data_IF_617634353549
#
_entry.id   IF_617634353549
#
_cell.length_a   1.000
_cell.length_b   1.000
_cell.length_c   1.000
_cell.angle_alpha   90.00
_cell.angle_beta   90.00
_cell.angle_gamma   90.00
#
_symmetry.space_group_name_H-M   'P 1'
#
loop_
_entity.id
_entity.type
_entity.pdbx_description
1 polymer ?
#
# COMPACT_ATOMS: atom_id res chain seq x y z
N UNK A 1 3.16 -24.82 -19.65
CA UNK A 1 2.27 -24.56 -18.40
C UNK A 1 1.56 -23.40 -18.49
N UNK A 2 0.41 -24.17 -18.54
CA UNK A 2 -0.92 -23.03 -18.70
C UNK A 2 -1.84 -23.09 -17.24
N UNK A 3 -1.25 -22.26 -16.40
CA UNK A 3 -2.41 -22.12 -14.78
C UNK A 3 -1.92 -20.84 -14.42
N UNK A 4 -2.70 -21.14 -13.29
CA UNK A 4 -1.90 -19.50 -12.26
C UNK A 4 -1.19 -20.73 -11.69
N UNK A 5 -0.38 -21.34 -11.88
CA UNK A 5 0.86 -21.77 -10.68
C UNK A 5 2.00 -20.47 -10.43
N UNK A 6 1.54 -20.15 -9.18
CA UNK A 6 3.15 -19.23 -8.56
C UNK A 6 3.91 -20.34 -8.15
N UNK A 7 4.97 -19.67 -8.56
CA UNK A 7 6.98 -20.62 -8.00
C UNK A 7 7.00 -19.49 -7.28
N UNK A 8 7.61 -20.03 -6.01
CA UNK A 8 8.93 -19.16 -5.20
C UNK A 8 9.79 -20.00 -5.22
N UNK A 9 11.16 -19.65 -5.36
CA UNK A 9 12.02 -19.76 -5.83
C UNK A 9 13.05 -19.31 -4.11
N UNK A 10 13.70 -20.49 -3.83
CA UNK A 10 14.81 -20.44 -2.68
C UNK A 10 16.18 -20.92 -3.72
N UNK A 11 17.35 -21.21 -2.73
CA UNK A 11 18.61 -21.13 -3.13
C UNK A 11 18.50 -22.64 -4.39
N UNK A 12 17.79 -23.60 -3.94
CA UNK A 12 18.22 -25.54 -4.27
C UNK A 12 17.09 -25.45 -4.89
N UNK A 13 15.80 -24.66 -4.37
CA UNK A 13 14.64 -25.51 -4.51
C UNK A 13 13.29 -24.61 -5.49
N UNK A 14 12.73 -25.26 -6.03
CA UNK A 14 11.55 -24.68 -6.94
C UNK A 14 10.42 -24.83 -6.29
N UNK A 15 9.16 -23.68 -5.13
CA UNK A 15 7.94 -24.29 -5.03
C UNK A 15 6.78 -24.37 -6.06
N UNK A 16 6.09 -25.34 -6.59
CA UNK A 16 5.31 -25.15 -7.54
C UNK A 16 4.08 -25.51 -6.90
N UNK A 17 3.06 -24.43 -6.85
CA UNK A 17 2.04 -24.02 -6.36
C UNK A 17 0.24 -24.83 -7.15
N UNK A 18 -0.44 -25.89 -7.28
CA UNK A 18 -1.41 -26.15 -7.38
C UNK A 18 -2.19 -26.86 -6.34
N UNK A 19 -2.90 -28.36 -7.01
CA UNK A 19 -3.96 -29.14 -6.37
C UNK A 19 -3.30 -29.55 -5.10
N UNK A 20 -1.48 -29.42 -5.42
CA UNK A 20 -0.75 -30.09 -3.92
C UNK A 20 0.50 -28.50 -4.44
N UNK A 21 1.03 -29.07 -3.20
CA UNK A 21 2.34 -28.22 -2.74
C UNK A 21 3.55 -29.22 -3.95
N UNK A 22 4.11 -29.21 -4.46
CA UNK A 22 5.09 -29.79 -5.05
C UNK A 22 6.37 -28.92 -4.81
N UNK A 23 7.72 -29.68 -4.63
CA UNK A 23 9.23 -29.20 -4.54
C UNK A 23 9.72 -30.02 -5.54
N UNK A 24 10.35 -28.91 -6.32
CA UNK A 24 11.54 -29.07 -7.39
C UNK A 24 12.71 -28.38 -7.11
N UNK A 25 13.73 -30.01 -6.81
CA UNK A 25 15.26 -29.69 -6.00
C UNK A 25 15.78 -29.66 -7.84
N UNK A 26 16.39 -28.10 -7.44
CA UNK A 26 17.40 -27.69 -8.62
C UNK A 26 19.00 -28.17 -9.05
N UNK A 27 19.41 -29.43 -7.97
CA UNK A 27 20.57 -29.85 -8.41
C UNK A 27 20.44 -31.59 -8.51
N UNK A 28 19.19 -32.30 -8.26
CA UNK A 28 18.74 -33.66 -8.28
C UNK A 28 17.85 -33.56 -9.60
N UNK A 29 16.92 -32.37 -9.93
CA UNK A 29 16.21 -32.16 -10.88
C UNK A 29 14.90 -32.77 -10.74
N UNK A 30 14.77 -33.06 -9.69
CA UNK A 30 14.07 -34.44 -9.58
C UNK A 30 12.44 -33.22 -8.63
N UNK A 31 11.27 -33.93 -8.77
CA UNK A 31 10.03 -33.54 -8.27
C UNK A 31 9.52 -34.03 -7.56
N UNK A 32 9.21 -33.90 -6.21
CA UNK A 32 8.52 -34.46 -5.03
C UNK A 32 7.53 -33.93 -4.58
N UNK A 33 6.20 -34.34 -3.90
CA UNK A 33 5.18 -33.97 -3.59
C UNK A 33 5.43 -33.57 -2.05
N UNK A 34 5.38 -31.81 -1.55
CA UNK A 34 5.50 -31.41 -0.21
C UNK A 34 4.29 -31.81 0.42
N UNK A 35 3.52 -31.37 0.11
CA UNK A 35 1.78 -31.29 0.81
C UNK A 35 1.04 -31.42 -0.01
N UNK A 36 -0.08 -32.34 0.71
CA UNK A 36 -1.30 -32.88 -0.57
C UNK A 36 -1.82 -32.58 0.82
N UNK A 37 -3.43 -31.33 0.58
CA UNK A 37 -3.82 -31.26 1.18
C UNK A 37 -4.76 -31.77 1.58
N UNK A 38 -5.84 -32.49 2.67
CA UNK A 38 -7.00 -33.06 2.18
C UNK A 38 -8.25 -32.09 1.77
N UNK A 39 -9.10 -32.71 0.84
CA UNK A 39 -10.01 -32.27 -0.03
C UNK A 39 -10.97 -30.53 0.66
N UNK A 40 -11.11 -30.78 2.31
CA UNK A 40 -11.91 -29.72 2.32
C UNK A 40 -11.06 -28.38 2.91
N UNK A 41 -9.86 -28.60 2.68
CA UNK A 41 -8.54 -27.44 2.44
C UNK A 41 -8.70 -26.92 0.99
N UNK A 42 -8.25 -27.63 0.14
CA UNK A 42 -8.31 -27.39 -1.35
C UNK A 42 -9.59 -26.15 -1.52
N UNK A 43 -10.24 -25.80 -1.32
CA UNK A 43 -11.53 -24.98 -1.49
C UNK A 43 -10.78 -23.51 -0.83
N UNK A 44 -10.47 -24.18 0.30
CA UNK A 44 -9.32 -22.68 1.29
C UNK A 44 -7.95 -22.32 0.27
N UNK A 45 -7.76 -23.42 -0.39
CA UNK A 45 -6.51 -22.64 -0.75
C UNK A 45 -5.96 -21.97 -2.36
N UNK A 46 -6.68 -21.47 -2.49
CA UNK A 46 -6.60 -20.29 -4.01
C UNK A 46 -5.14 -20.19 -3.28
N UNK A 47 -4.17 -20.63 -3.86
CA UNK A 47 -2.72 -20.65 -2.67
C UNK A 47 -1.65 -19.76 -4.01
N UNK A 48 -1.54 -18.37 -2.74
CA UNK A 48 -0.16 -18.01 -3.82
C UNK A 48 1.29 -18.47 -2.41
N UNK A 49 2.11 -18.54 -3.02
CA UNK A 49 3.30 -19.27 -2.07
C UNK A 49 3.86 -17.22 -1.72
N UNK A 50 4.02 -16.96 -0.56
CA UNK A 50 4.59 -15.67 -1.13
C UNK A 50 6.42 -15.85 -0.27
N UNK A 51 6.94 -16.51 0.81
CA UNK A 51 8.30 -16.12 1.17
C UNK A 51 8.04 -17.70 1.52
N UNK A 52 9.79 -18.59 1.47
CA UNK A 52 10.02 -19.22 2.06
C UNK A 52 11.52 -19.30 2.80
N UNK A 53 11.55 -19.78 3.87
CA UNK A 53 12.73 -20.28 4.97
C UNK A 53 13.35 -21.51 4.59
N UNK A 54 14.21 -21.48 5.44
CA UNK A 54 15.20 -22.78 5.75
C UNK A 54 13.88 -23.88 6.34
N UNK A 55 13.05 -23.38 7.33
CA UNK A 55 12.16 -24.35 7.97
C UNK A 55 10.69 -24.39 7.66
N UNK A 56 10.14 -23.13 6.99
CA UNK A 56 8.88 -23.15 6.37
C UNK A 56 8.53 -22.67 5.45
N UNK A 57 7.43 -23.17 4.25
CA UNK A 57 6.59 -22.68 3.59
C UNK A 57 5.92 -21.23 3.87
N UNK A 58 5.43 -20.23 3.53
CA UNK A 58 4.54 -19.47 3.89
C UNK A 58 3.62 -18.97 2.78
N UNK A 59 1.85 -19.54 3.02
CA UNK A 59 0.70 -19.60 1.91
C UNK A 59 0.10 -18.66 2.37
N UNK A 60 -0.49 -17.61 1.04
CA UNK A 60 -1.25 -17.00 0.87
C UNK A 60 -3.07 -17.77 0.96
N UNK A 61 -4.06 -18.23 1.55
CA UNK A 61 -5.03 -18.80 1.23
C UNK A 61 -6.27 -17.55 0.88
N UNK A 62 -7.33 -17.75 0.31
CA UNK A 62 -8.55 -16.41 0.07
C UNK A 62 -8.26 -15.43 1.64
N UNK A 63 -8.76 -15.71 2.58
CA UNK A 63 -8.96 -15.62 3.83
C UNK A 63 -7.85 -15.96 5.30
N UNK A 64 -6.74 -16.73 4.58
CA UNK A 64 -5.48 -16.86 5.44
C UNK A 64 -4.75 -16.79 5.11
N UNK A 65 -3.44 -16.68 5.98
CA UNK A 65 -2.01 -16.63 5.85
C UNK A 65 -1.90 -18.49 6.41
N UNK A 66 -1.17 -19.83 6.19
CA UNK A 66 -0.95 -19.93 6.47
C UNK A 66 1.15 -20.11 6.64
N UNK A 67 1.42 -21.15 7.30
CA UNK A 67 3.02 -21.65 7.52
C UNK A 67 2.57 -23.10 7.32
N UNK A 68 3.91 -23.89 6.57
CA UNK A 68 3.59 -25.11 6.55
C UNK A 68 5.22 -25.12 7.09
N UNK A 69 5.36 -26.16 7.47
CA UNK A 69 6.40 -26.83 8.11
C UNK A 69 7.67 -27.82 7.02
N UNK A 70 8.30 -27.61 6.13
CA UNK A 70 9.16 -28.53 5.63
C UNK A 70 9.41 -30.45 6.74
N UNK A 71 9.56 -30.34 7.77
CA UNK A 71 10.23 -31.56 8.67
C UNK A 71 8.98 -32.57 9.23
N UNK A 72 7.72 -31.33 9.79
CA UNK A 72 6.55 -32.05 10.13
C UNK A 72 5.68 -32.29 9.06
N UNK A 73 5.85 -31.51 7.75
CA UNK A 73 4.66 -31.60 7.18
C UNK A 73 3.07 -30.86 7.79
N UNK A 74 3.02 -29.93 8.84
CA UNK A 74 2.01 -30.12 9.57
C UNK A 74 1.60 -28.08 8.65
N UNK A 75 0.87 -28.01 9.02
CA UNK A 75 -0.02 -26.79 8.20
C UNK A 75 -0.46 -25.85 9.22
N UNK A 76 -0.15 -24.68 9.69
CA UNK A 76 -0.86 -24.10 10.99
C UNK A 76 -1.11 -22.61 10.01
N UNK A 77 -2.30 -22.18 10.54
CA UNK A 77 -2.65 -20.85 10.45
C UNK A 77 -2.07 -19.80 11.08
N UNK A 78 -1.75 -18.73 10.42
CA UNK A 78 -1.11 -17.54 11.51
C UNK A 78 -1.86 -16.31 11.52
N UNK A 79 -2.69 -16.09 10.59
CA UNK A 79 -3.88 -15.09 10.21
C UNK A 79 -5.12 -15.65 9.66
N UNK A 80 -6.12 -15.49 10.28
CA UNK A 80 -7.66 -16.11 9.79
C UNK A 80 -8.57 -15.42 9.74
N UNK A 81 -8.93 -14.72 8.89
CA UNK A 81 -10.14 -13.43 8.99
C UNK A 81 -11.42 -14.09 8.41
N UNK A 82 -12.43 -13.24 8.58
CA UNK A 82 -13.87 -13.66 8.54
C UNK A 82 -14.26 -13.84 6.91
N UNK A 83 -15.18 -14.53 6.74
CA UNK A 83 -15.49 -14.65 5.23
C UNK A 83 -15.62 -13.68 4.34
N UNK A 84 -15.54 -13.54 3.64
CA UNK A 84 -16.10 -12.44 2.80
C UNK A 84 -14.72 -11.44 3.00
N UNK A 85 -13.89 -11.74 3.79
CA UNK A 85 -12.52 -10.74 4.04
C UNK A 85 -11.29 -11.08 3.26
N UNK A 86 -11.62 -11.19 1.71
CA UNK A 86 -10.44 -11.77 1.12
C UNK A 86 -9.11 -11.32 0.75
N UNK A 87 -8.07 -11.70 0.77
CA UNK A 87 -6.95 -11.51 0.68
C UNK A 87 -6.17 -11.56 -0.68
N UNK A 88 -5.60 -10.67 -1.08
CA UNK A 88 -5.04 -10.39 -2.63
C UNK A 88 -3.73 -10.54 -2.66
N UNK A 89 -2.91 -10.11 -1.58
CA UNK A 89 -1.60 -10.60 -2.12
C UNK A 89 -0.99 -10.64 -0.74
N UNK A 90 0.15 -10.43 -0.98
CA UNK A 90 1.20 -10.76 0.42
C UNK A 90 2.70 -10.41 -0.03
N UNK A 91 3.20 -9.92 1.70
CA UNK A 91 4.71 -9.99 0.93
C UNK A 91 5.52 -9.55 2.36
N UNK A 92 6.66 -10.08 2.45
CA UNK A 92 7.13 -10.29 3.92
C UNK A 92 8.62 -9.05 4.08
N UNK A 93 8.27 -8.42 5.14
CA UNK A 93 9.41 -7.54 5.41
C UNK A 93 10.87 -8.41 6.15
N UNK A 94 11.84 -7.20 6.27
CA UNK A 94 13.17 -8.25 6.94
C UNK A 94 13.34 -8.74 8.25
N UNK A 95 12.49 -8.24 9.05
CA UNK A 95 11.72 -8.27 10.28
C UNK A 95 11.32 -9.62 10.83
N UNK A 96 10.56 -10.26 9.19
CA UNK A 96 9.83 -11.21 9.32
C UNK A 96 8.22 -11.03 9.18
N UNK A 97 7.54 -9.76 9.71
CA UNK A 97 6.32 -9.51 9.56
C UNK A 97 5.53 -9.65 8.07
N UNK A 98 4.20 -9.49 8.23
CA UNK A 98 3.69 -9.93 7.07
C UNK A 98 2.79 -8.79 6.74
N UNK A 99 2.95 -8.07 5.12
CA UNK A 99 1.97 -7.29 4.97
C UNK A 99 0.91 -7.71 4.17
N UNK A 100 -0.10 -7.51 4.09
CA UNK A 100 -0.92 -8.46 3.40
C UNK A 100 -2.40 -7.60 3.57
N UNK A 101 -2.40 -7.67 1.78
CA UNK A 101 -3.92 -6.95 1.02
C UNK A 101 -4.81 -7.24 1.20
N UNK A 102 -5.70 -6.80 0.75
CA UNK A 102 -7.14 -7.59 1.01
C UNK A 102 -8.06 -6.37 0.77
N UNK A 103 -9.35 -7.14 0.30
CA UNK A 103 -10.65 -6.28 -0.61
C UNK A 103 -11.23 -5.32 0.59
N UNK A 104 -10.93 -4.61 1.98
CA UNK A 104 -10.88 -4.04 2.80
C UNK A 104 -9.72 -3.10 3.32
N UNK A 105 -8.86 -3.00 2.40
CA UNK A 105 -7.49 -2.85 3.34
C UNK A 105 -6.02 -3.24 2.90
N UNK A 106 -5.41 -2.94 3.84
CA UNK A 106 -3.91 -3.03 4.33
C UNK A 106 -3.77 -3.26 5.76
N UNK A 107 -3.09 -4.91 5.55
CA UNK A 107 -3.13 -5.58 6.96
C UNK A 107 -1.43 -5.77 7.42
N UNK A 108 -1.49 -5.67 9.28
CA UNK A 108 0.16 -5.83 9.24
C UNK A 108 0.16 -6.91 10.29
N UNK A 109 0.60 -7.85 9.91
CA UNK A 109 1.04 -9.02 10.91
C UNK A 109 2.29 -9.05 11.41
N UNK A 110 1.99 -8.94 12.94
CA UNK A 110 3.55 -9.08 13.76
C UNK A 110 4.13 -10.29 13.90
N UNK A 111 5.48 -10.36 13.72
CA UNK A 111 6.09 -11.83 14.03
C UNK A 111 6.05 -12.23 14.93
N UNK A 112 6.26 -11.43 15.69
CA UNK A 112 7.01 -11.47 17.30
C UNK A 112 5.75 -11.26 18.32
N UNK A 113 4.62 -10.87 17.90
CA UNK A 113 3.44 -10.50 18.85
C UNK A 113 2.29 -11.29 18.50
N UNK A 114 1.98 -12.26 17.18
CA UNK A 114 1.81 -13.03 16.66
C UNK A 114 0.44 -12.20 16.38
N UNK A 115 0.01 -10.63 16.68
CA UNK A 115 -1.10 -9.77 16.23
C UNK A 115 -1.07 -9.54 15.06
N UNK A 116 -2.76 -9.36 14.58
CA UNK A 116 -2.86 -8.33 13.15
C UNK A 116 -3.43 -7.21 13.26
N UNK A 117 -2.91 -6.25 12.45
CA UNK A 117 -3.79 -4.97 12.93
C UNK A 117 -3.83 -4.42 11.46
N UNK A 118 -5.11 -3.54 11.28
CA UNK A 118 -5.10 -2.87 10.40
C UNK A 118 -4.67 -1.22 10.12
N UNK A 119 -4.02 -1.27 8.89
CA UNK A 119 -3.26 0.13 8.45
C UNK A 119 -4.64 0.59 8.35
N UNK A 120 -4.86 2.38 9.26
CA UNK A 120 -6.52 2.88 8.37
C UNK A 120 -5.29 4.13 7.40
N UNK A 121 -6.04 4.19 6.66
CA UNK A 121 -5.90 4.77 5.29
C UNK A 121 -7.41 5.52 4.73
N UNK A 122 -7.39 6.39 4.97
CA UNK A 122 -8.71 7.22 3.41
C UNK A 122 -8.19 7.15 2.46
N UNK A 123 -6.99 6.45 1.70
CA UNK A 123 -6.14 6.80 0.52
C UNK A 123 -7.23 5.59 -0.67
N UNK A 124 -7.50 4.59 -0.25
CA UNK A 124 -8.03 3.29 -0.05
C UNK A 124 -8.52 2.45 0.78
N UNK A 125 -9.66 1.45 -0.42
CA UNK A 125 -10.62 0.89 0.54
C UNK A 125 -10.10 -0.66 0.12
N UNK A 126 -8.91 -1.11 -1.11
CA UNK A 126 -9.27 -2.49 -1.30
C UNK A 126 -7.58 -2.27 -1.59
N UNK A 127 -6.93 -3.33 -1.67
CA UNK A 127 -5.34 -3.58 -2.70
C UNK A 127 -5.41 -4.71 -3.13
N UNK A 128 -5.08 -4.72 -4.10
CA UNK A 128 -4.51 -4.76 -5.21
C UNK A 128 -3.31 -5.69 -5.36
N UNK A 129 -2.03 -5.60 -4.86
CA UNK A 129 -0.69 -5.81 -4.90
C UNK A 129 0.06 -5.71 -3.97
N UNK A 130 1.08 -6.12 -3.46
CA UNK A 130 1.83 -6.08 -2.69
C UNK A 130 3.46 -6.27 -2.91
N UNK A 131 4.28 -5.33 -2.34
CA UNK A 131 5.67 -6.04 -2.87
C UNK A 131 6.43 -5.27 -1.33
N UNK A 132 7.73 -5.30 -1.07
CA UNK A 132 8.57 -5.31 -0.28
C UNK A 132 9.93 -4.90 -0.82
N UNK A 133 10.58 -3.29 -0.76
CA UNK A 133 11.94 -3.38 -1.55
C UNK A 133 13.15 -3.27 -0.56
N UNK A 134 13.15 -4.44 0.73
CA UNK A 134 13.96 -4.42 1.22
C UNK A 134 14.56 -3.19 2.06
N UNK A 135 14.42 -2.15 1.81
CA UNK A 135 14.51 -0.75 1.94
C UNK A 135 13.76 0.02 3.02
N UNK A 136 12.99 -0.80 3.41
CA UNK A 136 11.44 -0.31 4.33
C UNK A 136 10.78 0.06 4.08
N UNK A 137 10.38 0.15 2.27
CA UNK A 137 9.34 0.63 1.94
C UNK A 137 8.34 -0.90 1.13
N UNK A 138 6.75 -0.40 2.03
CA UNK A 138 6.08 -1.57 1.09
C UNK A 138 4.97 -1.01 -0.23
N UNK A 139 5.53 -1.99 -1.32
CA UNK A 139 4.93 -0.94 -2.35
C UNK A 139 3.45 -1.68 -2.74
N UNK A 140 2.16 -0.84 -3.03
CA UNK A 140 1.20 -0.76 -3.31
C UNK A 140 0.09 -0.37 -4.40
N UNK A 141 -0.55 -1.36 -5.00
CA UNK A 141 -1.10 -0.89 -5.88
C UNK A 141 -2.61 -1.22 -4.90
N UNK A 142 -3.51 -0.09 -5.21
CA UNK A 142 -4.76 -0.43 -5.16
C UNK A 142 -5.55 0.82 -5.64
N UNK A 143 -7.00 0.74 -6.32
CA UNK A 143 -7.80 1.35 -7.02
C UNK A 143 -7.13 2.25 -8.46
N UNK A 144 -6.58 1.55 -9.06
CA UNK A 144 -5.75 2.31 -10.22
C UNK A 144 -4.82 3.21 -9.50
N UNK A 145 -4.22 3.11 -8.91
CA UNK A 145 -3.28 3.88 -8.07
C UNK A 145 -2.33 3.36 -7.21
N UNK A 146 -0.97 4.34 -7.42
CA UNK A 146 -0.01 2.86 -6.51
C UNK A 146 0.88 3.91 -5.32
N UNK A 147 1.24 3.01 -4.62
CA UNK A 147 1.48 4.10 -3.45
C UNK A 147 3.02 3.50 -2.71
N UNK A 148 3.46 3.97 -2.16
CA UNK A 148 5.02 3.53 -1.58
C UNK A 148 4.06 3.30 0.01
N UNK A 149 4.21 2.92 1.02
CA UNK A 149 4.26 3.19 2.60
C UNK A 149 5.68 2.70 3.32
N UNK A 150 5.89 4.49 3.49
CA UNK A 150 7.51 4.30 4.18
C UNK A 150 7.33 3.74 5.90
N UNK A 151 7.67 2.17 6.50
CA UNK A 151 7.46 1.81 7.42
C UNK A 151 7.97 2.56 8.80
N UNK A 152 9.11 3.24 8.61
CA UNK A 152 9.80 3.84 9.49
C UNK A 152 8.72 5.18 9.98
N UNK A 153 8.63 5.69 8.71
CA UNK A 153 7.85 7.40 9.13
C UNK A 153 6.48 6.72 9.39
N UNK A 154 6.06 5.73 9.16
CA UNK A 154 4.59 5.10 8.83
C UNK A 154 3.66 6.14 7.90
N UNK A 155 3.67 6.26 6.52
CA UNK A 155 3.32 7.51 6.06
C UNK A 155 3.19 6.86 4.36
N UNK A 156 2.07 7.39 3.86
CA UNK A 156 1.87 7.14 2.53
C UNK A 156 2.79 8.09 1.84
N UNK A 157 2.91 7.88 0.10
CA UNK A 157 3.83 8.43 -1.00
C UNK A 157 2.62 7.98 -1.80
N UNK A 158 2.00 8.64 -2.81
CA UNK A 158 1.21 8.54 -3.69
C UNK A 158 1.85 8.83 -5.22
N UNK A 159 1.85 7.87 -5.93
CA UNK A 159 2.76 8.21 -6.99
C UNK A 159 1.77 7.59 -8.63
N UNK A 160 1.73 8.82 -9.26
CA UNK A 160 0.73 8.40 -10.09
C UNK A 160 1.14 9.06 -11.50
N UNK A 161 0.46 9.78 -12.92
CA UNK A 161 0.99 9.94 -13.78
C UNK A 161 2.05 11.23 -14.03
N UNK A 162 1.75 11.95 -12.88
CA UNK A 162 2.96 13.09 -13.22
C UNK A 162 4.65 12.39 -12.79
N UNK A 163 4.37 11.58 -11.68
CA UNK A 163 5.71 10.31 -11.67
C UNK A 163 5.78 9.68 -12.61
N UNK A 164 5.14 9.55 -13.85
CA UNK A 164 5.31 8.64 -15.22
C UNK A 164 5.12 7.49 -14.83
N UNK A 165 4.37 6.55 -13.99
CA UNK A 165 3.24 5.86 -13.47
C UNK A 165 2.27 5.98 -14.49
N UNK A 166 1.59 4.84 -15.24
CA UNK A 166 0.78 4.97 -15.95
C UNK A 166 -0.78 4.59 -15.47
N UNK A 167 -1.73 5.77 -15.86
CA UNK A 167 -2.58 5.66 -14.71
C UNK A 167 -3.66 4.39 -15.42
N UNK A 168 -4.59 3.72 -14.33
CA UNK A 168 -5.35 2.70 -14.96
C UNK A 168 -5.26 1.33 -14.97
N UNK A 169 -4.02 0.80 -14.72
CA UNK A 169 -3.79 -0.60 -15.41
C UNK A 169 -2.81 -1.38 -14.79
N UNK A 170 -2.53 -0.57 -13.54
CA UNK A 170 -1.27 -2.12 -12.91
C UNK A 170 -1.69 -3.20 -12.69
N UNK A 171 -1.85 -4.01 -13.32
CA UNK A 171 -2.82 -5.05 -12.70
C UNK A 171 -1.74 -6.26 -12.18
N UNK A 172 -0.51 -6.03 -12.45
CA UNK A 172 -0.03 -7.20 -11.95
C UNK A 172 1.26 -6.84 -10.44
N UNK A 173 1.57 -7.82 -9.64
CA UNK A 173 2.30 -7.55 -8.44
C UNK A 173 3.88 -6.40 -8.64
N UNK A 174 4.47 -5.89 -7.79
CA UNK A 174 5.44 -4.61 -8.81
C UNK A 174 6.60 -5.75 -7.96
N UNK A 175 7.27 -6.38 -8.92
CA UNK A 175 8.50 -7.38 -8.22
C UNK A 175 10.08 -6.42 -8.37
N UNK A 176 10.42 -6.36 -7.19
CA UNK A 176 11.59 -5.95 -6.52
C UNK A 176 13.01 -6.59 -7.42
N UNK A 177 13.73 -5.93 -7.67
CA UNK A 177 15.13 -6.32 -8.50
C UNK A 177 15.85 -6.70 -7.52
N UNK A 178 16.65 -8.07 -7.35
CA UNK A 178 17.50 -8.41 -6.87
C UNK A 178 18.85 -7.61 -6.34
N UNK A 179 19.04 -6.87 -7.31
CA UNK A 179 20.58 -6.12 -7.47
C UNK A 179 20.48 -4.71 -7.16
N UNK A 180 19.63 -4.27 -7.86
CA UNK A 180 19.35 -2.93 -8.16
C UNK A 180 18.35 -2.01 -7.64
N UNK A 181 18.33 -0.62 -7.15
CA UNK A 181 17.07 0.08 -6.53
C UNK A 181 15.53 -0.41 -6.89
N UNK A 182 15.73 -0.85 -8.21
CA UNK A 182 14.40 -1.00 -8.74
C UNK A 182 13.21 -1.57 -8.67
N UNK A 183 12.13 -1.15 -9.05
CA UNK A 183 10.63 -2.20 -9.05
C UNK A 183 10.00 -2.34 -10.43
N UNK A 184 9.73 -3.27 -10.76
CA UNK A 184 8.97 -3.33 -11.73
C UNK A 184 7.72 -4.02 -11.66
N UNK A 185 7.06 -3.42 -12.34
CA UNK A 185 5.45 -3.47 -12.43
C UNK A 185 4.84 -3.63 -14.18
N UNK A 186 4.35 -4.67 -14.05
CA UNK A 186 3.61 -5.18 -15.75
C UNK A 186 1.96 -4.63 -15.64
N UNK A 187 1.20 -4.03 -16.96
CA UNK A 187 0.14 -3.60 -16.78
C UNK A 187 -0.01 -3.45 -18.28
N UNK A 188 -1.43 -3.23 -19.02
CA UNK A 188 -1.49 -3.34 -19.79
C UNK A 188 -1.05 -2.66 -21.14
N UNK A 189 -0.86 -1.29 -20.38
CA UNK A 189 0.15 -0.75 -21.43
C UNK A 189 2.14 -0.95 -21.18
N UNK A 190 2.07 -1.89 -20.74
CA UNK A 190 3.70 -2.06 -21.20
C UNK A 190 3.79 -2.86 -19.05
N UNK A 191 5.53 -2.16 -19.59
CA UNK A 191 6.29 -2.72 -18.19
C UNK A 191 7.21 -1.25 -17.77
N UNK A 192 6.47 -1.12 -16.40
CA UNK A 192 6.99 0.28 -15.52
C UNK A 192 8.35 -0.02 -14.51
N UNK A 193 9.29 0.44 -14.78
CA UNK A 193 10.67 0.82 -13.88
C UNK A 193 10.32 1.61 -13.12
N UNK A 194 10.54 1.60 -12.01
CA UNK A 194 10.71 2.43 -10.98
C UNK A 194 12.23 2.62 -10.06
N UNK A 195 12.47 3.26 -10.30
CA UNK A 195 13.88 3.82 -9.12
C UNK A 195 13.24 4.12 -7.92
N UNK A 196 13.27 3.15 -6.99
CA UNK A 196 13.12 3.38 -5.46
C UNK A 196 13.72 4.50 -4.55
N UNK A 197 15.01 4.74 -5.41
CA UNK A 197 16.04 5.67 -4.53
C UNK A 197 15.66 7.08 -4.88
N UNK A 198 15.44 7.36 -5.73
CA UNK A 198 15.33 8.66 -6.41
C UNK A 198 13.76 9.64 -5.77
N UNK A 199 12.64 8.54 -6.22
CA UNK A 199 11.50 8.94 -5.33
C UNK A 199 11.33 10.05 -4.12
N UNK A 200 12.52 9.35 -3.27
CA UNK A 200 12.51 9.88 -1.85
C UNK A 200 13.57 11.02 -1.29
N UNK A 201 14.53 11.27 -2.66
CA UNK A 201 15.51 12.25 -2.56
C UNK A 201 14.76 13.53 -2.34
N UNK A 202 14.38 14.05 -1.35
CA UNK A 202 13.88 15.76 -1.24
C UNK A 202 14.85 15.90 0.07
N UNK A 203 15.56 16.75 0.72
CA UNK A 203 16.20 17.33 1.50
C UNK A 203 15.67 18.40 2.35
N UNK A 204 14.40 19.01 1.55
CA UNK A 204 14.05 20.54 1.43
C UNK A 204 12.37 20.10 2.16
N UNK A 205 12.28 20.73 3.34
CA UNK A 205 10.95 21.03 3.72
C UNK A 205 9.96 21.98 2.81
N UNK A 206 9.26 21.50 2.30
CA UNK A 206 8.50 21.85 1.94
C UNK A 206 7.74 23.57 2.00
N UNK A 207 7.83 25.11 1.82
CA UNK A 207 7.18 25.97 2.01
C UNK A 207 6.32 25.85 2.06
N UNK A 208 4.77 26.30 2.71
CA UNK A 208 3.27 26.33 2.60
C UNK A 208 2.91 28.09 2.38
N UNK A 209 2.04 28.27 1.28
CA UNK A 209 1.80 29.24 0.72
C UNK A 209 0.39 29.11 0.62
N UNK A 210 -0.47 30.75 1.11
CA UNK A 210 -1.62 30.50 0.97
C UNK A 210 -1.84 31.53 -0.65
N UNK A 211 -2.44 30.91 -1.18
CA UNK A 211 -2.67 31.31 -3.15
C UNK A 211 -3.75 32.27 -2.57
N UNK A 212 -4.95 31.67 -2.17
CA UNK A 212 -6.21 31.89 -2.61
C UNK A 212 -6.81 32.02 -1.23
N UNK A 213 -7.87 32.83 -1.18
CA UNK A 213 -8.84 32.84 -0.32
C UNK A 213 -10.17 33.58 -0.72
N UNK A 214 -11.47 32.41 -0.98
CA UNK A 214 -12.67 32.79 -1.48
C UNK A 214 -13.66 32.69 -0.38
N UNK A 215 -14.31 33.97 -0.80
CA UNK A 215 -15.65 34.17 0.20
C UNK A 215 -16.33 34.41 -0.63
N UNK A 216 -17.91 33.40 -0.74
CA UNK A 216 -19.09 33.48 -1.57
C UNK A 216 -18.63 33.63 -3.04
N UNK A 217 -17.28 33.10 -3.16
CA UNK A 217 -16.99 32.52 -4.72
C UNK A 217 -16.07 34.43 -5.26
N UNK A 218 -16.15 35.39 -4.25
CA UNK A 218 -15.41 36.69 -4.62
C UNK A 218 -13.74 35.96 -3.65
N UNK A 219 -12.22 36.63 -4.72
CA UNK A 219 -11.33 36.61 -3.96
C UNK A 219 -11.26 37.83 -2.99
N UNK A 220 -10.80 37.26 -1.72
CA UNK A 220 -11.03 38.42 -0.19
C UNK A 220 -8.65 38.16 0.50
N UNK A 221 -8.10 37.91 -0.95
CA UNK A 221 -6.60 37.13 0.22
C UNK A 221 -6.19 38.70 0.28
N UNK A 222 -6.06 39.58 -0.43
CA UNK A 222 -6.12 41.07 0.15
C UNK A 222 -6.57 41.22 1.19
N UNK A 223 -7.66 40.91 2.13
CA UNK A 223 -8.02 41.25 3.41
C UNK A 223 -7.75 39.99 4.27
N UNK A 224 -6.66 39.40 4.30
CA UNK A 224 -6.19 38.64 4.95
C UNK A 224 -5.01 39.51 5.66
N UNK A 225 -5.24 39.67 6.81
CA UNK A 225 -4.43 40.65 8.01
C UNK A 225 -3.58 40.00 9.04
N UNK A 226 -2.17 39.98 9.32
CA UNK A 226 -2.09 38.97 10.07
C UNK A 226 -1.87 37.45 10.46
N UNK A 227 -2.48 36.98 8.97
CA UNK A 227 -3.33 35.88 9.62
C UNK A 227 -4.56 35.35 9.38
N UNK A 228 -4.91 36.66 9.79
CA UNK A 228 -6.68 36.56 10.07
C UNK A 228 -7.28 37.53 8.75
N UNK A 229 -8.54 36.66 8.96
CA UNK A 229 -9.78 36.95 7.98
C UNK A 229 -11.08 37.20 8.61
N UNK A 230 -11.91 37.91 8.36
CA UNK A 230 -13.23 38.31 8.97
C UNK A 230 -13.99 37.77 7.84
N UNK A 231 -14.93 36.63 8.16
CA UNK A 231 -16.00 35.74 7.66
C UNK A 231 -17.08 36.68 8.06
N UNK A 232 -18.31 37.43 7.21
CA UNK A 232 -19.37 37.73 7.61
C UNK A 232 -20.22 36.47 8.14
N UNK A 233 -21.34 37.00 8.74
CA UNK A 233 -22.06 35.59 9.18
C UNK A 233 -22.72 34.97 8.02
N UNK A 234 -23.45 35.84 7.10
CA UNK A 234 -23.86 35.40 6.54
C UNK A 234 -23.42 34.89 4.79
N UNK A 235 -22.13 34.50 5.37
CA UNK A 235 -21.32 33.80 4.19
C UNK A 235 -22.18 32.24 3.51
N UNK A 236 -21.87 31.87 2.20
CA UNK A 236 -22.82 30.62 1.69
C UNK A 236 -21.31 29.69 1.98
N UNK A 237 -20.14 30.18 0.98
CA UNK A 237 -18.78 29.41 1.10
C UNK A 237 -17.72 29.90 1.53
N UNK A 238 -16.61 29.65 1.64
CA UNK A 238 -15.45 29.92 1.83
C UNK A 238 -14.54 28.70 1.44
N UNK A 239 -13.30 28.79 0.41
CA UNK A 239 -12.45 28.57 0.04
C UNK A 239 -11.37 28.98 0.19
N UNK A 240 -10.21 28.33 0.33
CA UNK A 240 -8.86 28.19 0.56
C UNK A 240 -7.83 27.55 -0.22
N UNK A 241 -7.24 28.38 -1.03
CA UNK A 241 -6.08 27.12 -1.67
C UNK A 241 -4.92 27.66 -1.29
N UNK A 242 -3.68 26.38 -1.31
CA UNK A 242 -2.74 26.56 -0.32
C UNK A 242 -1.87 25.71 -1.54
N UNK A 243 -0.34 25.70 -1.93
CA UNK A 243 0.87 25.36 -2.26
C UNK A 243 1.56 24.93 -1.19
N UNK A 244 2.30 24.07 -1.57
CA UNK A 244 3.46 23.06 -1.18
C UNK A 244 4.43 23.86 -1.57
N UNK A 245 5.38 24.87 -1.87
CA UNK A 245 6.29 25.71 -2.47
C UNK A 245 7.94 24.67 -2.20
N UNK A 246 8.45 23.85 -3.16
CA UNK A 246 9.49 22.75 -3.06
C UNK A 246 10.06 22.64 -4.54
N UNK A 247 11.50 22.97 -4.62
CA UNK A 247 12.41 23.27 -5.21
C UNK A 247 12.85 21.98 -5.95
N UNK A 248 12.32 21.04 -6.77
CA UNK A 248 11.90 20.32 -7.38
C UNK A 248 11.44 19.24 -6.99
N UNK A 249 9.83 19.62 -6.67
CA UNK A 249 8.37 18.42 -6.25
C UNK A 249 8.08 18.33 -7.56
N UNK A 250 8.02 16.92 -7.65
CA UNK A 250 6.72 16.48 -8.40
C UNK A 250 6.27 15.23 -7.06
N UNK A 251 6.44 15.98 -6.12
CA UNK A 251 5.25 15.06 -5.19
C UNK A 251 4.39 15.54 -4.92
N UNK A 252 2.97 15.08 -4.81
CA UNK A 252 1.41 15.49 -4.30
C UNK A 252 1.75 15.61 -2.58
N UNK A 253 1.50 16.80 -2.15
CA UNK A 253 1.58 16.62 -1.05
C UNK A 253 0.54 16.26 -0.06
N UNK A 254 0.68 15.83 1.01
CA UNK A 254 -0.81 15.32 2.01
C UNK A 254 -0.64 16.84 3.06
N UNK A 255 -1.93 17.40 2.22
CA UNK A 255 -2.46 19.01 2.83
C UNK A 255 -3.33 17.96 4.40
N UNK A 256 -2.95 18.76 5.57
CA UNK A 256 -3.54 18.28 6.77
C UNK A 256 -4.05 19.81 7.17
N UNK A 257 -5.55 19.93 6.84
CA UNK A 257 -6.34 21.11 7.20
C UNK A 257 -6.93 20.77 8.67
N UNK A 258 -6.81 21.45 9.92
CA UNK A 258 -7.03 21.27 11.11
C UNK A 258 -8.23 22.90 11.28
N UNK A 259 -9.56 22.46 11.92
CA UNK A 259 -10.37 23.37 12.08
C UNK A 259 -10.59 23.22 13.24
N UNK A 260 -10.42 24.43 14.20
CA UNK A 260 -10.30 24.46 15.29
C UNK A 260 -11.62 25.24 15.66
N UNK A 261 -12.59 24.95 16.51
CA UNK A 261 -13.66 25.34 17.03
C UNK A 261 -14.90 25.08 18.37
N UNK A 262 -15.95 25.03 18.25
CA UNK A 262 -16.95 24.59 19.20
C UNK A 262 -16.14 22.51 19.09
N UNK A 263 -16.57 22.17 17.56
CA UNK A 263 -15.49 21.15 17.18
C UNK A 263 -14.68 20.95 16.33
N UNK A 264 -13.18 20.15 17.00
CA UNK A 264 -12.16 19.65 16.09
C UNK A 264 -12.30 19.06 15.01
N UNK A 265 -12.71 19.29 14.09
CA UNK A 265 -12.38 19.02 12.23
C UNK A 265 -10.82 18.38 11.71
N UNK A 266 -10.83 17.67 11.54
CA UNK A 266 -9.28 17.31 10.77
C UNK A 266 -9.87 16.85 9.48
N UNK A 267 -9.37 17.32 8.21
CA UNK A 267 -9.72 17.06 6.87
C UNK A 267 -8.19 16.29 6.78
N UNK A 268 -7.94 15.62 5.80
CA UNK A 268 -6.71 15.39 4.94
C UNK A 268 -6.98 14.99 3.31
N UNK A 269 -5.90 16.05 2.84
CA UNK A 269 -6.38 16.20 1.33
C UNK A 269 -5.51 16.08 0.55
N UNK A 270 -5.13 15.42 -0.57
CA UNK A 270 -4.03 15.82 -1.83
C UNK A 270 -4.57 16.73 -2.52
N UNK A 271 -5.67 17.77 -1.97
CA UNK A 271 -6.24 19.01 -2.75
C UNK A 271 -5.62 20.18 -2.73
N UNK A 272 -5.05 21.30 -3.37
CA UNK A 272 -4.81 22.38 -3.12
C UNK A 272 -5.32 22.69 -2.68
N UNK A 273 -7.09 22.64 -2.46
CA UNK A 273 -8.23 23.58 -2.25
C UNK A 273 -9.25 22.66 -1.32
N UNK A 274 -9.16 23.74 0.28
CA UNK A 274 -10.39 23.22 0.82
C UNK A 274 -11.40 24.10 0.69
N UNK A 275 -12.63 23.39 0.66
CA UNK A 275 -13.76 24.00 0.30
C UNK A 275 -14.95 23.90 1.37
N UNK A 276 -15.30 24.90 2.10
CA UNK A 276 -15.74 24.54 3.73
C UNK A 276 -17.77 25.58 3.04
N UNK A 277 -18.70 24.73 3.03
CA UNK A 277 -19.76 25.77 2.89
C UNK A 277 -19.68 26.59 4.35
N UNK A 278 -20.87 27.28 4.70
CA UNK A 278 -21.21 28.09 5.97
C UNK A 278 -20.56 27.13 7.06
N UNK A 279 -19.37 28.24 7.78
CA UNK A 279 -19.07 28.27 9.09
C UNK A 279 -20.04 28.34 10.28
N UNK A 280 -19.97 27.53 11.39
CA UNK A 280 -20.56 28.18 12.36
C UNK A 280 -20.03 29.46 13.30
N UNK A 281 -20.79 30.34 13.66
CA UNK A 281 -20.27 31.57 14.23
C UNK A 281 -19.37 30.60 15.46
N UNK A 282 -18.44 31.16 15.48
CA UNK A 282 -17.28 31.18 16.46
C UNK A 282 -15.79 32.22 16.22
N UNK A 283 -15.00 31.96 16.96
CA UNK A 283 -13.83 31.85 17.05
C UNK A 283 -12.89 31.31 16.16
#
# INVERSE_FOLDING_TARGET
>A
LVGSEMCIRDRDNIYILGAKVYIYNKHTRQTSILYAPQIDIQRQIAMQAIYSDDTHLYLMGTNNLFKLNFKTNELSSLVNMKEGDDFTSACRDDKGNFWIGSNFGLLFYNKQTGKTEKIHTNLFNSVSSLAYDKKGKVWIGAQNMFFAYIINEKRFVILDESDGVPSNELIFTPIPALRTPNLYMGGTMGLVRINTDIIFESNSSPILKLLEVKLNGKSTLKQVNNNCISIPWNHSSFNIKVIADEKNSFRKHLFRYVITGKDKMVIESYLQTLELGTLASGE
#
